data_IF_533674814106
#
_entry.id   IF_533674814106
#
_cell.length_a   1.000
_cell.length_b   1.000
_cell.length_c   1.000
_cell.angle_alpha   90.00
_cell.angle_beta   90.00
_cell.angle_gamma   90.00
#
_symmetry.space_group_name_H-M   'P 1'
#
loop_
_entity.id
_entity.type
_entity.pdbx_description
1 polymer ?
#
# COMPACT_ATOMS: atom_id res chain seq x y z
N UNK A 1 -23.77 2.54 24.17
CA UNK A 1 -23.36 4.23 23.25
C UNK A 1 -22.17 4.36 24.03
N UNK A 2 -22.53 4.83 25.95
CA UNK A 2 -21.32 5.24 26.60
C UNK A 2 -20.93 4.66 26.83
N UNK A 3 -20.32 3.03 26.86
CA UNK A 3 -19.37 1.64 26.79
C UNK A 3 -19.03 2.13 25.87
N UNK A 4 -18.95 2.23 24.39
CA UNK A 4 -18.72 2.02 22.89
C UNK A 4 -17.80 3.66 22.56
N UNK A 5 -18.27 4.57 23.47
CA UNK A 5 -17.24 6.02 23.69
C UNK A 5 -16.12 5.75 23.91
N UNK A 6 -16.57 4.83 25.25
CA UNK A 6 -15.13 4.35 26.36
C UNK A 6 -13.91 3.44 26.11
N UNK A 7 -14.69 2.53 25.30
CA UNK A 7 -13.81 1.96 24.26
C UNK A 7 -13.06 2.25 23.17
N UNK A 8 -13.74 2.95 22.45
CA UNK A 8 -12.90 3.62 21.10
C UNK A 8 -11.90 4.62 21.85
N UNK A 9 -12.31 5.80 22.94
CA UNK A 9 -11.24 6.46 23.58
C UNK A 9 -10.19 5.44 24.04
N UNK A 10 -9.98 4.48 24.39
CA UNK A 10 -9.10 3.71 25.45
C UNK A 10 -8.03 3.06 24.46
N UNK A 11 -8.84 2.55 22.99
CA UNK A 11 -8.32 2.49 21.99
C UNK A 11 -7.52 3.04 21.20
N UNK A 12 -8.18 4.28 20.98
CA UNK A 12 -7.28 5.65 20.35
C UNK A 12 -5.87 6.00 21.35
N UNK A 13 -6.17 5.81 22.36
CA UNK A 13 -5.16 6.44 23.25
C UNK A 13 -3.99 5.55 23.34
N UNK A 14 -4.63 4.31 23.23
CA UNK A 14 -3.38 2.70 23.52
C UNK A 14 -2.36 2.53 22.20
N UNK A 15 -3.21 3.32 21.24
CA UNK A 15 -2.16 3.17 19.62
C UNK A 15 -1.42 3.79 19.90
N UNK A 16 -0.04 3.01 19.49
CA UNK A 16 1.54 3.97 19.58
C UNK A 16 1.32 4.81 18.25
N UNK A 17 2.19 6.02 18.29
CA UNK A 17 2.86 6.44 17.13
C UNK A 17 3.56 5.96 16.76
N UNK A 18 3.86 5.67 15.60
CA UNK A 18 5.08 5.24 14.48
C UNK A 18 6.22 6.60 13.85
N UNK A 19 7.15 6.44 14.48
CA UNK A 19 8.20 7.60 14.18
C UNK A 19 8.95 7.16 12.90
N UNK A 20 8.33 8.47 11.80
CA UNK A 20 9.65 8.54 10.70
C UNK A 20 11.14 7.42 10.54
N UNK A 21 11.41 7.41 9.75
CA UNK A 21 13.07 6.80 9.43
C UNK A 21 13.72 8.24 9.52
N UNK A 22 14.97 7.95 10.38
CA UNK A 22 16.08 8.45 10.10
C UNK A 22 16.50 8.60 8.98
N UNK A 23 16.54 9.96 7.99
CA UNK A 23 17.37 9.91 6.68
C UNK A 23 18.12 10.86 6.99
N UNK A 24 19.33 10.72 5.99
CA UNK A 24 20.36 11.63 6.12
C UNK A 24 20.23 12.16 4.37
N UNK A 25 21.40 12.99 4.21
CA UNK A 25 21.52 13.75 2.69
C UNK A 25 22.26 13.01 2.20
N UNK A 26 22.14 12.05 1.20
CA UNK A 26 22.95 11.78 0.06
C UNK A 26 23.60 12.07 -0.68
N UNK A 27 24.56 11.42 -1.28
CA UNK A 27 24.67 11.95 -2.55
C UNK A 27 23.85 11.97 -3.79
N UNK A 28 24.44 12.99 -4.79
CA UNK A 28 23.46 13.46 -5.69
C UNK A 28 23.03 12.10 -6.76
N UNK A 29 22.46 12.10 -7.28
CA UNK A 29 21.58 11.68 -8.18
C UNK A 29 22.68 9.84 -8.89
N UNK A 30 21.66 8.63 -8.76
CA UNK A 30 22.19 7.55 -9.58
C UNK A 30 21.95 7.32 -11.15
N UNK A 31 22.67 7.10 -11.98
CA UNK A 31 22.51 6.86 -13.07
C UNK A 31 20.85 5.86 -13.06
N UNK A 32 20.25 6.17 -14.03
CA UNK A 32 18.93 5.41 -14.33
C UNK A 32 18.79 4.57 -15.25
N UNK A 33 17.66 3.41 -15.38
CA UNK A 33 17.16 2.51 -15.98
C UNK A 33 15.82 2.75 -16.14
N UNK A 34 15.54 2.87 -17.59
CA UNK A 34 13.57 2.72 -17.95
C UNK A 34 13.35 1.36 -17.28
N UNK A 35 12.18 1.31 -16.65
CA UNK A 35 11.37 0.25 -16.66
C UNK A 35 11.15 -0.60 -17.75
N UNK A 36 10.67 -0.30 -19.05
CA UNK A 36 10.82 -0.60 -20.52
C UNK A 36 11.91 -1.68 -20.80
N UNK A 37 13.60 -0.75 -20.34
CA UNK A 37 14.80 -1.70 -20.41
C UNK A 37 15.03 -2.82 -19.92
N UNK A 38 14.35 -2.59 -18.49
CA UNK A 38 14.52 -3.85 -17.63
C UNK A 38 13.26 -4.68 -17.93
N UNK A 39 12.34 -4.64 -18.50
CA UNK A 39 10.94 -5.71 -19.28
C UNK A 39 11.49 -6.36 -20.18
N UNK A 40 12.68 -5.19 -21.19
CA UNK A 40 13.57 -5.75 -22.37
C UNK A 40 14.77 -6.77 -22.26
N UNK A 41 15.37 -6.59 -21.38
CA UNK A 41 15.86 -7.49 -20.61
C UNK A 41 15.21 -8.68 -20.01
N UNK A 42 14.09 -8.90 -19.51
CA UNK A 42 13.91 -10.11 -18.86
C UNK A 42 14.04 -9.91 -17.22
N UNK A 43 14.74 -8.91 -16.78
CA UNK A 43 14.95 -8.37 -15.41
C UNK A 43 13.65 -8.48 -14.47
N UNK A 44 12.79 -7.95 -15.48
CA UNK A 44 11.37 -7.43 -14.55
C UNK A 44 10.07 -7.88 -15.62
N UNK A 45 9.32 -8.76 -15.45
CA UNK A 45 7.86 -9.08 -15.74
C UNK A 45 6.36 -8.33 -15.46
N UNK A 46 5.98 -7.49 -16.32
CA UNK A 46 4.40 -7.36 -16.33
C UNK A 46 3.46 -8.00 -16.50
N UNK A 47 2.27 -8.42 -15.72
CA UNK A 47 1.30 -8.65 -15.89
C UNK A 47 0.22 -7.97 -15.91
N UNK A 48 -0.69 -8.60 -16.67
CA UNK A 48 -2.25 -7.73 -16.58
C UNK A 48 -3.47 -9.23 -16.13
N UNK A 49 -3.99 -8.71 -15.39
CA UNK A 49 -5.45 -10.04 -15.54
C UNK A 49 -6.48 -9.33 -16.17
N UNK A 50 -7.15 -10.19 -16.94
CA UNK A 50 -8.46 -9.88 -17.52
C UNK A 50 -9.70 -10.17 -16.14
N UNK A 51 -11.15 -9.18 -16.28
CA UNK A 51 -11.98 -9.29 -15.28
C UNK A 51 -12.16 -10.63 -15.20
N UNK A 52 -11.95 -11.61 -13.82
CA UNK A 52 -12.10 -12.51 -13.03
C UNK A 52 -13.05 -12.53 -11.63
N UNK A 53 -13.37 -11.87 -11.45
CA UNK A 53 -14.30 -11.62 -10.64
C UNK A 53 -15.87 -12.07 -10.44
N UNK A 54 -16.16 -12.78 -9.18
CA UNK A 54 -17.32 -13.31 -8.86
C UNK A 54 -17.32 -15.02 -9.93
N UNK A 55 -17.36 -15.98 -9.28
CA UNK A 55 -17.53 -17.48 -9.80
C UNK A 55 -16.74 -18.20 -9.20
N UNK A 56 -15.92 -17.80 -8.03
CA UNK A 56 -14.69 -18.37 -7.31
C UNK A 56 -14.76 -18.51 -6.25
N UNK A 57 -13.84 -18.66 -5.32
CA UNK A 57 -13.24 -18.60 -3.53
C UNK A 57 -12.25 -18.81 -3.60
N UNK A 58 -11.31 -17.96 -4.41
CA UNK A 58 -10.03 -17.49 -4.05
C UNK A 58 -9.84 -15.99 -4.07
N UNK A 59 -9.35 -15.66 -3.01
CA UNK A 59 -9.05 -14.45 -2.90
C UNK A 59 -8.20 -13.47 -3.61
N UNK A 60 -8.98 -12.39 -4.01
CA UNK A 60 -8.54 -11.72 -5.14
C UNK A 60 -8.02 -9.92 -4.63
N UNK A 61 -6.85 -9.70 -5.32
CA UNK A 61 -6.39 -7.87 -4.84
C UNK A 61 -7.45 -7.33 -6.18
N UNK A 62 -7.68 -6.45 -5.42
CA UNK A 62 -8.66 -5.14 -6.16
C UNK A 62 -7.70 -3.64 -6.06
N UNK A 63 -8.11 -3.28 -6.99
CA UNK A 63 -7.43 -1.39 -7.37
C UNK A 63 -7.15 -0.69 -6.01
N UNK A 64 -8.55 -0.80 -4.99
CA UNK A 64 -8.53 -0.33 -3.91
C UNK A 64 -7.97 -0.99 -2.70
N UNK A 65 -7.73 -2.53 -2.68
CA UNK A 65 -6.67 -3.14 -1.68
C UNK A 65 -5.24 -2.36 -1.83
N UNK A 66 -4.96 -2.56 -3.11
CA UNK A 66 -3.26 -1.68 -3.41
C UNK A 66 -3.41 -0.43 -2.88
N UNK A 67 -4.52 0.74 -3.35
CA UNK A 67 -4.62 2.39 -2.49
C UNK A 67 -4.63 2.05 -1.60
N UNK A 68 -5.10 1.25 -0.15
CA UNK A 68 -5.15 0.79 1.45
C UNK A 68 -3.52 0.13 1.52
N UNK A 69 -3.36 -0.49 0.73
CA UNK A 69 -1.87 -1.15 1.03
C UNK A 69 -2.07 -2.50 2.20
N UNK A 70 -3.66 -3.08 1.61
CA UNK A 70 -4.40 -4.10 2.38
C UNK A 70 -4.10 -5.29 1.81
N UNK A 71 -4.53 -6.68 2.40
CA UNK A 71 -4.75 -8.08 1.97
C UNK A 71 -5.91 -7.73 0.99
N UNK A 72 -5.99 -8.81 0.31
CA UNK A 72 -7.24 -9.12 -0.73
C UNK A 72 -8.47 -9.21 -0.27
N UNK A 73 -9.58 -8.22 -0.99
CA UNK A 73 -10.96 -8.41 -0.29
C UNK A 73 -11.89 -8.50 -1.01
N UNK A 74 -11.91 -9.22 -1.81
CA UNK A 74 -12.59 -9.59 -3.27
C UNK A 74 -12.02 -11.26 -3.18
N UNK A 75 -13.36 -11.64 -3.99
CA UNK A 75 -13.19 -13.24 -4.51
C UNK A 75 -13.44 -13.33 -6.08
N UNK A 76 -12.75 -14.33 -6.50
CA UNK A 76 -12.51 -14.63 -7.77
C UNK A 76 -12.24 -15.94 -8.90
N UNK A 77 -12.25 -16.27 -10.05
CA UNK A 77 -12.06 -17.67 -10.25
C UNK A 77 -10.96 -17.60 -10.58
N UNK A 78 -9.85 -18.61 -10.13
CA UNK A 78 -8.73 -19.21 -10.46
C UNK A 78 -8.58 -19.99 -11.76
N UNK A 79 -9.19 -20.42 -11.90
CA UNK A 79 -9.68 -21.17 -13.42
C UNK A 79 -9.72 -19.96 -14.97
N UNK A 80 -10.16 -19.00 -14.19
CA UNK A 80 -10.68 -18.46 -15.31
C UNK A 80 -9.29 -18.17 -16.28
N UNK A 81 -9.95 -18.07 -17.72
CA UNK A 81 -8.59 -17.82 -18.49
C UNK A 81 -7.90 -16.79 -18.76
N UNK A 82 -6.70 -16.95 -18.17
CA UNK A 82 -5.38 -15.58 -17.96
C UNK A 82 -5.79 -14.98 -16.68
N UNK A 83 -6.53 -16.14 -15.72
CA UNK A 83 -5.93 -15.34 -14.15
C UNK A 83 -4.59 -15.29 -13.92
N UNK A 84 -4.00 -14.27 -13.12
CA UNK A 84 -2.99 -13.93 -12.82
C UNK A 84 -3.08 -14.63 -11.18
N UNK A 85 -1.64 -14.92 -10.65
CA UNK A 85 -2.07 -15.24 -9.42
C UNK A 85 -0.31 -14.51 -8.65
N UNK A 86 -0.96 -13.99 -7.69
CA UNK A 86 0.23 -13.11 -7.27
C UNK A 86 1.39 -13.91 -6.28
N UNK A 87 2.38 -13.74 -6.55
CA UNK A 87 3.94 -14.00 -5.82
C UNK A 87 3.58 -12.73 -4.82
N UNK A 88 4.73 -13.25 -3.35
CA UNK A 88 5.01 -12.97 -2.25
C UNK A 88 6.49 -11.99 -3.31
N UNK A 89 6.31 -10.77 -2.94
CA UNK A 89 7.43 -10.12 -3.36
C UNK A 89 7.13 -9.24 -4.65
N UNK A 90 5.69 -9.79 -5.31
CA UNK A 90 5.47 -8.90 -6.80
C UNK A 90 4.69 -7.79 -6.37
N UNK A 91 5.16 -6.62 -7.29
CA UNK A 91 4.52 -5.36 -7.02
C UNK A 91 3.56 -5.22 -7.55
N UNK A 92 2.19 -4.79 -6.97
CA UNK A 92 1.09 -4.51 -7.40
C UNK A 92 1.01 -2.90 -8.01
N UNK A 93 0.64 -2.65 -9.43
CA UNK A 93 0.57 -1.16 -9.64
C UNK A 93 -0.86 -0.91 -10.06
N UNK A 94 -1.18 0.19 -9.55
CA UNK A 94 -2.56 0.95 -10.15
C UNK A 94 -2.04 2.09 -10.54
N UNK A 95 -2.68 2.51 -11.89
CA UNK A 95 -2.58 3.56 -12.46
C UNK A 95 -4.28 4.50 -12.94
N UNK A 96 -3.89 5.82 -13.68
CA UNK A 96 -5.35 6.57 -13.38
C UNK A 96 -5.21 7.49 -12.25
N UNK A 97 -6.80 7.94 -11.94
CA UNK A 97 -6.67 9.00 -11.15
C UNK A 97 -6.48 8.82 -9.57
N UNK A 98 -6.32 7.98 -9.73
CA UNK A 98 -5.74 7.53 -8.24
C UNK A 98 -4.67 6.00 -8.14
N UNK A 99 -3.24 6.78 -8.33
CA UNK A 99 -2.31 5.49 -8.74
C UNK A 99 -1.13 5.12 -7.33
N UNK A 100 -1.29 3.78 -7.61
CA UNK A 100 -0.47 3.57 -6.49
C UNK A 100 0.67 2.29 -6.39
N UNK A 101 1.44 1.88 -5.62
CA UNK A 101 1.89 1.00 -5.90
C UNK A 101 2.39 0.11 -4.20
N UNK A 102 2.08 -0.94 -4.40
CA UNK A 102 2.23 -2.08 -3.32
C UNK A 102 2.68 -3.01 -3.37
N UNK A 103 3.40 -3.68 -2.48
CA UNK A 103 4.05 -4.77 -2.74
C UNK A 103 3.59 -6.03 -1.96
N UNK A 104 3.26 -7.39 -2.78
CA UNK A 104 2.28 -8.13 -2.24
C UNK A 104 3.59 -8.92 -1.46
N UNK A 105 2.38 -9.49 -0.23
CA UNK A 105 3.22 -10.07 0.73
C UNK A 105 2.72 -11.81 1.18
N UNK A 106 1.68 -12.10 0.28
CA UNK A 106 1.11 -13.62 -0.27
C UNK A 106 0.87 -13.83 -1.34
N UNK A 107 1.29 -15.03 -1.57
CA UNK A 107 1.23 -15.85 -2.09
C UNK A 107 -0.49 -16.30 -2.63
N UNK A 108 -0.59 -16.77 -3.98
CA UNK A 108 -1.88 -17.36 -4.28
C UNK A 108 -3.09 -16.36 -4.33
N UNK A 109 -2.50 -15.25 -4.29
CA UNK A 109 -4.14 -14.50 -4.02
C UNK A 109 -3.89 -13.83 -5.46
N UNK A 110 -5.66 -13.67 -6.29
CA UNK A 110 -5.53 -13.32 -7.70
C UNK A 110 -5.12 -12.04 -8.00
N UNK A 111 -4.84 -11.35 -8.96
CA UNK A 111 -4.71 -10.07 -9.49
C UNK A 111 -5.99 -9.68 -9.83
N UNK A 112 -6.49 -9.11 -9.55
CA UNK A 112 -7.41 -8.26 -10.20
C UNK A 112 -7.54 -7.44 -10.96
N UNK A 113 -8.34 -7.09 -12.07
CA UNK A 113 -8.42 -6.58 -13.29
C UNK A 113 -8.06 -5.08 -13.17
N UNK A 114 -7.03 -3.87 -14.28
CA UNK A 114 -7.16 -2.78 -13.81
C UNK A 114 -5.55 -2.90 -13.06
N UNK A 115 -4.67 -3.55 -12.35
CA UNK A 115 -4.14 -4.09 -11.68
C UNK A 115 -2.88 -4.69 -12.56
N UNK A 116 -1.78 -3.47 -12.67
CA UNK A 116 -0.52 -4.11 -13.72
C UNK A 116 0.44 -4.46 -12.38
N UNK A 117 0.69 -6.24 -12.39
CA UNK A 117 1.74 -6.91 -11.83
C UNK A 117 3.09 -7.16 -12.20
N UNK A 118 3.93 -6.24 -11.07
CA UNK A 118 5.28 -6.22 -11.72
C UNK A 118 6.09 -7.20 -11.01
N UNK A 119 6.76 -7.92 -11.97
CA UNK A 119 7.43 -9.85 -11.17
C UNK A 119 8.45 -9.40 -11.44
N UNK A 120 9.78 -9.14 -10.52
CA UNK A 120 11.07 -8.86 -10.20
C UNK A 120 11.68 -9.99 -9.96
N UNK A 121 13.17 -10.20 -10.57
CA UNK A 121 13.87 -11.18 -9.76
C UNK A 121 14.74 -10.46 -8.63
N UNK A 122 13.92 -11.27 -7.66
CA UNK A 122 14.91 -10.30 -6.34
C UNK A 122 15.90 -10.69 -6.04
N UNK A 123 17.09 -11.38 -6.87
CA UNK A 123 18.63 -11.22 -7.12
C UNK A 123 19.04 -9.93 -7.83
N UNK A 124 18.42 -9.17 -8.64
CA UNK A 124 18.07 -8.03 -9.55
C UNK A 124 17.63 -7.06 -9.12
N UNK A 125 16.41 -7.03 -8.87
CA UNK A 125 15.52 -6.06 -8.08
C UNK A 125 15.00 -5.87 -6.65
N UNK A 126 14.83 -5.34 -6.19
CA UNK A 126 14.25 -5.59 -4.32
C UNK A 126 12.70 -4.99 -4.31
N UNK A 127 11.58 -6.01 -3.88
CA UNK A 127 10.45 -5.14 -4.34
C UNK A 127 10.17 -3.68 -3.84
N UNK A 128 10.47 -3.62 -2.43
CA UNK A 128 10.56 -2.93 -1.61
C UNK A 128 11.09 -1.12 -2.21
N UNK A 129 12.51 -1.94 -3.00
CA UNK A 129 12.71 -0.33 -3.77
C UNK A 129 11.87 0.00 -4.77
N UNK A 130 11.57 -1.21 -5.44
CA UNK A 130 11.01 -0.93 -7.01
C UNK A 130 9.40 -0.11 -6.32
N UNK A 131 9.01 -0.42 -5.28
CA UNK A 131 7.49 -0.01 -4.92
C UNK A 131 8.02 1.18 -4.49
N UNK A 132 8.84 1.51 -3.68
CA UNK A 132 9.11 3.01 -3.74
C UNK A 132 9.48 4.04 -4.34
N UNK A 133 10.24 3.87 -5.69
CA UNK A 133 10.82 4.51 -6.82
C UNK A 133 9.16 4.81 -7.44
N UNK A 134 8.38 3.51 -8.00
CA UNK A 134 7.17 3.81 -8.42
C UNK A 134 6.05 5.24 -7.31
N UNK A 135 6.40 4.93 -6.45
CA UNK A 135 5.23 5.58 -5.46
C UNK A 135 6.24 6.65 -5.85
N UNK A 136 7.41 7.11 -5.56
CA UNK A 136 7.98 8.48 -5.63
C UNK A 136 7.65 9.11 -7.56
N UNK A 137 7.79 8.19 -8.36
CA UNK A 137 7.46 8.89 -9.95
C UNK A 137 5.82 8.96 -9.77
N UNK A 138 4.97 8.17 -9.18
CA UNK A 138 3.69 8.86 -8.69
C UNK A 138 2.95 10.40 -8.49
N UNK A 139 4.14 10.31 -7.54
CA UNK A 139 4.00 11.72 -6.59
C UNK A 139 4.64 12.90 -7.43
N UNK A 140 5.24 12.74 -8.40
CA UNK A 140 5.57 13.46 -9.44
C UNK A 140 4.89 14.04 -10.47
N UNK A 141 3.72 13.32 -10.16
CA UNK A 141 2.42 13.28 -11.61
C UNK A 141 1.90 12.07 -12.06
N UNK A 142 1.74 12.55 -13.23
CA UNK A 142 0.88 11.38 -14.36
C UNK A 142 2.43 10.16 -14.56
N UNK A 143 2.18 9.25 -14.25
CA UNK A 143 3.20 8.14 -15.12
C UNK A 143 2.63 7.91 -16.38
N UNK A 144 3.69 7.67 -16.82
CA UNK A 144 3.85 6.35 -17.55
C UNK A 144 4.45 4.90 -17.13
N UNK A 145 4.02 3.60 -16.81
CA UNK A 145 4.47 2.73 -16.01
C UNK A 145 6.00 2.72 -17.03
N UNK A 146 6.17 2.17 -18.26
CA UNK A 146 7.36 1.84 -18.94
C UNK A 146 8.57 2.87 -18.78
N UNK A 147 7.82 4.07 -18.53
CA UNK A 147 9.01 5.08 -18.92
C UNK A 147 9.30 5.63 -17.65
N UNK A 148 8.85 4.97 -16.27
CA UNK A 148 9.29 5.05 -15.04
C UNK A 148 11.30 4.50 -15.36
N UNK A 149 12.23 5.40 -14.43
CA UNK A 149 12.95 5.22 -14.51
C UNK A 149 13.75 5.23 -13.12
N UNK A 150 14.45 3.97 -13.18
CA UNK A 150 14.57 2.74 -12.25
C UNK A 150 16.17 3.50 -11.79
N UNK A 151 16.57 3.75 -10.35
CA UNK A 151 17.82 4.37 -9.90
C UNK A 151 18.63 3.15 -10.07
N UNK A 152 19.82 2.80 -10.78
CA UNK A 152 21.20 1.84 -11.17
C UNK A 152 22.23 1.61 -9.64
N UNK A 153 21.56 0.98 -8.56
CA UNK A 153 21.97 1.01 -7.31
C UNK A 153 22.56 -0.31 -7.38
N UNK A 154 23.37 -0.97 -6.46
CA UNK A 154 23.56 -2.28 -5.67
C UNK A 154 22.46 -2.80 -4.84
N UNK A 155 22.40 -4.37 -5.39
CA UNK A 155 21.47 -5.30 -4.61
C UNK A 155 21.11 -4.60 -3.07
N UNK A 156 22.00 -4.92 -2.31
CA UNK A 156 22.46 -4.53 -0.87
C UNK A 156 21.56 -2.88 -0.70
N UNK A 157 22.10 -1.74 -1.51
CA UNK A 157 21.61 -0.85 -1.42
C UNK A 157 20.13 -0.64 -1.37
N UNK A 158 19.38 -0.97 -2.51
CA UNK A 158 18.43 -1.33 -3.09
C UNK A 158 16.97 -2.24 -1.61
N UNK A 159 17.97 -2.85 -0.99
CA UNK A 159 17.41 -3.47 0.20
C UNK A 159 17.18 -2.51 1.32
N UNK A 160 18.46 -1.55 1.32
CA UNK A 160 18.59 -0.27 2.91
C UNK A 160 17.46 0.45 2.21
N UNK A 161 17.45 1.09 0.78
CA UNK A 161 16.42 2.08 0.43
C UNK A 161 15.17 1.57 0.45
N UNK A 162 15.06 0.37 0.47
CA UNK A 162 13.68 -0.24 -0.03
C UNK A 162 12.97 -0.49 1.58
N UNK A 163 13.84 -0.75 1.84
CA UNK A 163 13.43 -0.71 3.90
C UNK A 163 13.07 0.57 4.53
N UNK A 164 13.33 1.77 3.79
CA UNK A 164 13.53 3.03 4.33
C UNK A 164 11.76 3.52 3.90
N UNK A 165 11.72 3.20 2.68
CA UNK A 165 10.48 3.03 1.79
C UNK A 165 9.51 2.55 2.51
N UNK A 166 9.67 1.37 3.02
CA UNK A 166 8.82 0.49 3.78
C UNK A 166 8.57 1.17 5.19
N UNK A 167 9.22 1.58 5.56
CA UNK A 167 9.15 2.26 6.73
C UNK A 167 8.26 3.87 6.96
N UNK A 168 8.68 4.41 5.60
CA UNK A 168 7.78 5.75 5.32
C UNK A 168 6.22 5.25 4.99
N UNK A 169 6.00 4.42 4.82
CA UNK A 169 4.96 3.75 3.85
C UNK A 169 3.65 3.21 5.06
N UNK A 170 4.88 2.81 5.50
CA UNK A 170 4.30 1.80 7.78
C UNK A 170 3.43 3.50 8.01
N UNK A 171 4.47 4.18 8.07
CA UNK A 171 3.99 5.79 8.91
C UNK A 171 2.65 6.06 8.30
N UNK A 172 2.78 6.11 6.82
CA UNK A 172 1.27 6.78 6.54
C UNK A 172 -0.04 5.72 6.25
N UNK A 173 0.37 4.93 6.28
CA UNK A 173 -0.66 3.86 6.59
C UNK A 173 -1.48 3.76 8.41
N UNK A 174 -0.24 3.72 9.24
CA UNK A 174 -0.43 3.86 10.90
C UNK A 174 -1.84 5.17 11.11
N UNK A 175 -0.78 6.79 10.48
CA UNK A 175 -1.83 7.68 10.51
C UNK A 175 -3.11 7.70 9.73
N UNK A 176 -2.99 7.03 8.46
CA UNK A 176 -4.98 6.66 8.23
C UNK A 176 -5.25 6.10 9.02
N UNK A 177 -5.23 4.81 9.60
CA UNK A 177 -5.49 4.38 10.32
C UNK A 177 -6.26 5.13 11.55
N UNK A 178 -5.50 5.62 12.37
CA UNK A 178 -5.28 6.52 13.13
C UNK A 178 -6.66 7.31 13.55
N UNK A 179 -6.40 8.22 11.58
CA UNK A 179 -7.53 9.37 11.75
C UNK A 179 -8.73 8.54 11.43
N UNK A 180 -8.97 7.61 10.92
CA UNK A 180 -9.98 7.08 10.78
C UNK A 180 -10.81 6.39 12.54
N UNK A 181 -9.90 6.01 13.57
CA UNK A 181 -10.35 6.02 14.94
C UNK A 181 -10.33 7.27 15.51
N UNK A 182 -9.70 8.77 15.37
CA UNK A 182 -10.10 9.92 15.99
C UNK A 182 -11.80 10.12 15.32
N UNK A 183 -12.03 10.24 14.05
CA UNK A 183 -12.95 10.32 13.88
C UNK A 183 -14.32 9.68 14.25
N UNK A 184 -14.31 8.44 14.44
CA UNK A 184 -15.22 7.82 15.15
C UNK A 184 -15.47 7.74 16.53
N UNK A 185 -14.32 8.32 17.55
CA UNK A 185 -14.08 8.80 18.93
C UNK A 185 -15.00 10.13 19.18
N UNK A 186 -14.54 10.87 18.09
CA UNK A 186 -15.60 12.43 17.86
C UNK A 186 -16.95 12.13 17.14
N UNK A 187 -17.17 11.27 16.40
CA UNK A 187 -18.68 11.18 16.21
C UNK A 187 -19.51 10.33 17.29
N UNK A 188 -18.92 9.63 17.95
CA UNK A 188 -19.23 8.54 19.14
C UNK A 188 -19.45 9.82 20.40
N UNK A 189 -18.69 10.72 20.65
CA UNK A 189 -18.80 11.87 21.42
C UNK A 189 -19.46 13.04 21.49
N UNK A 190 -19.52 13.20 20.22
CA UNK A 190 -20.52 14.72 19.70
C UNK A 190 -22.37 13.75 20.11
N UNK A 191 -22.87 12.90 19.67
CA UNK A 191 -23.87 12.19 19.10
C UNK A 191 -23.99 12.06 21.11
N UNK A 192 -23.30 11.59 21.43
CA UNK A 192 -23.55 11.06 22.99
C UNK A 192 -23.69 12.15 23.69
N UNK A 193 -23.11 13.49 23.88
CA UNK A 193 -23.04 14.50 24.32
C UNK A 193 -24.78 14.84 23.86
N UNK A 194 -24.84 15.22 22.34
CA UNK A 194 -25.96 15.44 22.33
C UNK A 194 -27.34 14.93 22.57
N UNK A 195 -27.32 13.66 22.70
CA UNK A 195 -28.20 12.72 23.04
C UNK A 195 -28.62 12.76 24.99
N UNK A 196 -27.40 13.05 25.29
CA UNK A 196 -27.70 13.40 26.92
C UNK A 196 -27.15 12.25 27.74
N UNK A 197 -27.02 11.09 26.58
CA UNK A 197 -26.06 9.43 27.40
C UNK A 197 -24.36 9.92 27.84
N UNK A 198 -24.38 11.14 27.25
CA UNK A 198 -22.50 10.75 27.52
C UNK A 198 -22.81 12.68 28.24
N UNK A 199 -21.79 12.58 29.61
CA UNK A 199 -21.63 14.20 30.26
C UNK A 199 -20.12 14.36 30.13
N UNK A 200 -19.51 15.24 30.57
CA UNK A 200 -18.38 15.62 30.74
C UNK A 200 -17.32 15.25 32.23
N UNK A 201 -16.94 14.94 31.93
CA UNK A 201 -16.30 13.71 33.19
C UNK A 201 -15.61 15.13 34.76
N UNK A 202 -14.94 16.04 33.93
CA UNK A 202 -14.82 17.51 35.05
C UNK A 202 -15.92 18.37 35.01
N UNK A 203 -17.13 18.60 35.69
CA UNK A 203 -17.71 19.98 35.75
C UNK A 203 -17.05 20.02 37.07
N UNK A 204 -16.22 20.72 37.55
CA UNK A 204 -15.82 22.65 38.62
C UNK A 204 -16.40 23.61 37.87
N UNK A 205 -17.06 24.18 38.19
CA UNK A 205 -18.22 25.27 37.74
C UNK A 205 -17.99 26.35 36.67
#
# INVERSE_FOLDING_TARGET
MSERYAELRSALIEQPLVDPPLLEPGPVAHDSISLEDLVAAEALHVYEAPPTAGGGDTAMLSAKDVRLGRAASRWGDADAPGAVLVRAGDVAVVMGADPAAHVCTEDGVLLGSGIHLLRGSATIIAPQFLAGVLRAAIADGPVDLYRVQIPRVPLIDQRRLGAAFRQLAEVEATWRLRRAAVEQVVHAGVRGLAAGVLRPATVDE
#
